data_IF_964097021656
#
_entry.id   IF_964097021656
#
_cell.length_a   1.000
_cell.length_b   1.000
_cell.length_c   1.000
_cell.angle_alpha   90.00
_cell.angle_beta   90.00
_cell.angle_gamma   90.00
#
_symmetry.space_group_name_H-M   'P 1'
#
loop_
_entity.id
_entity.type
_entity.pdbx_description
1 polymer ?
#
# COMPACT_ATOMS: atom_id res chain seq x y z
N UNK A 1 9.31 25.45 -18.27
CA UNK A 1 10.98 25.45 -17.28
C UNK A 1 10.80 23.63 -17.90
N UNK A 2 12.28 23.49 -17.99
CA UNK A 2 12.17 22.02 -18.12
C UNK A 2 13.54 22.20 -17.47
N UNK A 3 13.39 20.38 -16.29
CA UNK A 3 14.81 20.19 -15.67
C UNK A 3 14.83 18.76 -16.16
N UNK A 4 16.24 18.91 -15.66
CA UNK A 4 16.51 16.75 -16.28
C UNK A 4 17.18 16.39 -14.57
N UNK A 5 16.93 14.87 -14.14
CA UNK A 5 17.40 14.28 -13.00
C UNK A 5 17.62 13.18 -12.98
N UNK A 6 19.01 12.87 -13.10
CA UNK A 6 19.62 11.53 -13.17
C UNK A 6 19.14 10.73 -11.48
N UNK A 7 18.30 9.65 -12.51
CA UNK A 7 18.40 8.56 -10.85
C UNK A 7 18.92 7.06 -11.12
N UNK A 8 19.49 6.39 -10.29
CA UNK A 8 19.64 5.36 -10.59
C UNK A 8 19.00 4.26 -9.78
N UNK A 9 17.91 3.55 -10.23
CA UNK A 9 17.46 2.28 -10.23
C UNK A 9 18.02 1.09 -10.55
N UNK A 10 18.08 -0.05 -9.32
CA UNK A 10 18.77 -1.16 -9.49
C UNK A 10 19.54 -1.34 -10.09
N UNK A 11 20.38 0.12 -10.31
CA UNK A 11 22.52 0.33 -11.02
C UNK A 11 22.14 1.27 -12.60
N UNK A 12 20.58 0.95 -13.07
CA UNK A 12 20.23 1.81 -13.81
C UNK A 12 20.34 3.20 -13.94
N UNK A 13 21.00 3.67 -14.43
CA UNK A 13 21.01 5.22 -14.59
C UNK A 13 19.89 5.66 -15.82
N UNK A 14 19.10 6.60 -15.39
CA UNK A 14 17.91 7.07 -16.14
C UNK A 14 17.96 8.68 -15.55
N UNK A 15 17.37 9.38 -16.94
CA UNK A 15 17.02 10.71 -17.04
C UNK A 15 15.50 10.82 -16.69
N UNK A 16 15.34 11.82 -15.84
CA UNK A 16 13.68 11.69 -15.73
C UNK A 16 14.02 13.02 -16.30
N UNK A 17 12.50 13.35 -17.19
CA UNK A 17 12.28 14.79 -17.27
C UNK A 17 11.32 15.49 -16.43
N UNK A 18 11.15 17.02 -15.72
CA UNK A 18 10.67 17.65 -15.22
C UNK A 18 10.37 18.47 -15.86
N UNK A 19 8.75 18.67 -15.99
CA UNK A 19 8.68 20.24 -16.71
C UNK A 19 7.27 20.59 -16.32
N UNK A 20 6.44 22.14 -16.65
CA UNK A 20 5.62 22.46 -16.32
C UNK A 20 4.91 22.97 -17.91
N UNK A 21 5.47 22.75 -18.75
CA UNK A 21 5.39 23.01 -20.28
C UNK A 21 4.79 21.55 -20.84
N UNK A 22 3.43 21.10 -21.38
CA UNK A 22 2.83 19.88 -21.66
C UNK A 22 3.37 19.34 -23.16
N UNK A 23 4.07 20.25 -23.84
CA UNK A 23 4.72 20.04 -25.43
C UNK A 23 6.43 19.05 -24.61
N UNK A 24 6.71 19.30 -23.79
CA UNK A 24 8.36 19.07 -23.51
C UNK A 24 8.00 17.53 -22.54
N UNK A 25 6.86 17.60 -22.02
CA UNK A 25 6.22 16.31 -21.14
C UNK A 25 5.62 14.96 -22.38
N UNK A 26 4.99 15.71 -23.33
CA UNK A 26 4.81 14.59 -24.50
C UNK A 26 6.14 14.13 -25.56
N UNK A 27 6.94 15.17 -25.76
CA UNK A 27 8.65 14.67 -26.33
C UNK A 27 8.92 13.95 -25.46
N UNK A 28 9.23 13.85 -24.18
CA UNK A 28 10.13 13.14 -23.55
C UNK A 28 9.33 11.89 -23.57
N UNK A 29 7.88 11.73 -23.31
CA UNK A 29 6.95 10.89 -23.28
C UNK A 29 7.14 9.68 -24.97
N UNK A 30 7.38 10.75 -25.78
CA UNK A 30 7.41 9.73 -27.15
C UNK A 30 8.90 9.11 -27.05
N UNK A 31 9.59 9.67 -26.49
CA UNK A 31 10.80 9.02 -26.07
C UNK A 31 11.19 8.47 -25.08
N UNK A 32 10.07 7.74 -24.74
CA UNK A 32 10.21 6.45 -23.73
C UNK A 32 10.74 7.12 -22.42
N UNK A 33 11.39 8.43 -22.24
CA UNK A 33 11.68 8.85 -21.35
C UNK A 33 10.59 8.83 -19.81
N UNK A 34 11.42 8.96 -18.36
CA UNK A 34 10.02 9.23 -17.64
C UNK A 34 9.53 10.40 -17.10
N UNK A 35 8.78 10.83 -16.78
CA UNK A 35 8.08 12.20 -16.83
C UNK A 35 7.40 12.41 -15.52
N UNK A 36 7.68 13.38 -14.97
CA UNK A 36 7.17 14.59 -13.84
C UNK A 36 6.01 15.98 -14.31
N UNK A 37 4.96 16.17 -14.16
CA UNK A 37 4.55 17.35 -14.21
C UNK A 37 4.68 18.06 -13.22
N UNK A 38 4.69 19.28 -13.37
CA UNK A 38 5.19 20.86 -12.20
C UNK A 38 3.48 21.37 -12.71
N UNK A 39 2.42 22.10 -11.65
CA UNK A 39 1.97 22.61 -11.82
C UNK A 39 2.11 24.19 -12.02
N UNK A 40 1.69 24.83 -12.51
CA UNK A 40 2.10 25.96 -13.27
C UNK A 40 0.59 26.70 -11.69
N UNK A 41 1.26 27.83 -11.93
CA UNK A 41 0.18 28.65 -10.54
C UNK A 41 -0.53 29.60 -11.48
N UNK A 42 -1.88 29.16 -10.93
CA UNK A 42 -3.75 29.78 -11.51
C UNK A 42 -3.05 29.91 -12.98
N UNK A 43 -3.73 29.07 -13.84
CA UNK A 43 -4.54 29.37 -15.02
C UNK A 43 -3.28 28.31 -16.35
N UNK A 44 -3.03 27.77 -15.40
CA UNK A 44 -1.78 26.74 -16.01
C UNK A 44 -2.16 25.59 -17.31
N UNK A 45 -1.81 25.42 -18.02
CA UNK A 45 -2.39 24.35 -19.12
C UNK A 45 -2.56 22.95 -18.40
N UNK A 46 -3.38 22.42 -19.28
CA UNK A 46 -3.32 20.85 -18.47
C UNK A 46 -2.09 19.89 -18.71
N UNK A 47 -1.75 19.01 -17.59
CA UNK A 47 -0.84 18.01 -18.53
C UNK A 47 -0.69 16.99 -18.66
N UNK A 48 -1.22 16.55 -19.67
CA UNK A 48 -2.72 15.26 -20.04
C UNK A 48 -1.56 13.95 -19.68
N UNK A 49 -0.10 14.34 -20.44
CA UNK A 49 1.09 13.14 -20.54
C UNK A 49 1.31 12.79 -19.27
N UNK A 50 1.29 13.27 -18.64
CA UNK A 50 2.52 13.30 -17.00
C UNK A 50 1.07 12.32 -16.11
N UNK A 51 1.36 11.54 -15.51
CA UNK A 51 0.69 10.31 -14.11
C UNK A 51 0.76 11.14 -13.47
N UNK A 52 2.30 11.82 -12.91
CA UNK A 52 2.15 12.51 -11.64
C UNK A 52 3.04 14.01 -12.14
N UNK A 53 1.77 14.43 -11.06
CA UNK A 53 1.80 15.90 -11.40
C UNK A 53 2.01 16.57 -9.79
N UNK A 54 3.15 17.26 -9.68
CA UNK A 54 3.38 18.31 -8.20
C UNK A 54 3.02 19.83 -8.40
N UNK A 55 2.66 20.15 -7.10
CA UNK A 55 2.12 21.38 -6.93
C UNK A 55 3.24 22.59 -7.39
N UNK A 56 3.77 22.14 -7.36
CA UNK A 56 5.23 23.06 -7.45
C UNK A 56 6.88 22.30 -7.06
N UNK A 57 8.08 23.21 -7.52
CA UNK A 57 8.96 22.66 -8.04
C UNK A 57 9.88 22.14 -6.68
N UNK A 58 9.38 22.27 -5.50
CA UNK A 58 9.57 22.49 -4.46
C UNK A 58 9.27 21.09 -3.78
N UNK A 59 8.27 20.42 -4.73
CA UNK A 59 7.85 18.95 -3.60
C UNK A 59 8.67 17.81 -5.31
N UNK A 60 9.52 18.29 -5.66
CA UNK A 60 10.23 17.11 -7.00
C UNK A 60 11.42 16.57 -6.13
N UNK A 61 11.21 15.78 -5.44
CA UNK A 61 12.45 14.91 -4.13
C UNK A 61 12.67 13.75 -5.39
N UNK A 62 14.10 13.59 -4.88
CA UNK A 62 14.95 12.26 -5.43
C UNK A 62 13.92 10.88 -5.22
N UNK A 63 13.02 10.89 -4.13
CA UNK A 63 12.52 10.04 -3.87
C UNK A 63 11.04 10.22 -4.55
N UNK A 64 10.16 10.95 -4.70
CA UNK A 64 9.02 10.66 -6.24
C UNK A 64 10.17 10.52 -7.55
N UNK A 65 10.87 10.77 -8.00
CA UNK A 65 11.84 11.09 -8.76
C UNK A 65 12.23 9.41 -9.36
N UNK A 66 12.42 8.73 -8.28
CA UNK A 66 13.47 6.94 -8.04
C UNK A 66 11.29 6.43 -7.93
N UNK A 67 10.79 6.58 -7.26
CA UNK A 67 9.19 5.98 -7.68
C UNK A 67 8.63 6.25 -8.92
N UNK A 68 8.67 6.98 -9.58
CA UNK A 68 8.05 7.31 -11.18
C UNK A 68 8.91 6.46 -11.73
N UNK A 69 10.56 6.89 -12.13
CA UNK A 69 11.66 5.86 -12.50
C UNK A 69 10.84 4.57 -12.65
N UNK A 70 10.98 3.84 -11.36
CA UNK A 70 10.67 2.71 -10.99
C UNK A 70 9.34 1.70 -11.72
N UNK A 71 8.05 2.77 -11.57
CA UNK A 71 7.03 2.42 -12.37
C UNK A 71 6.95 2.37 -13.80
N UNK A 72 7.97 3.67 -14.29
CA UNK A 72 8.32 3.62 -15.49
C UNK A 72 9.06 2.16 -16.29
N UNK A 73 9.86 1.56 -15.33
CA UNK A 73 10.72 0.80 -15.62
C UNK A 73 9.99 -0.51 -15.57
N UNK A 74 8.39 -0.42 -14.64
CA UNK A 74 8.21 -1.29 -14.49
C UNK A 74 8.98 -2.54 -13.28
N UNK A 75 9.79 -1.70 -12.64
CA UNK A 75 10.40 -2.29 -11.33
C UNK A 75 9.31 -1.74 -10.19
N UNK A 76 9.67 -3.03 -9.12
CA UNK A 76 8.92 -2.82 -8.25
C UNK A 76 9.20 -1.62 -7.05
N UNK A 77 7.97 -0.80 -6.25
CA UNK A 77 8.51 -0.05 -5.33
C UNK A 77 8.62 0.06 -3.93
N UNK A 78 9.67 -0.22 -3.25
CA UNK A 78 9.96 -0.46 -1.83
C UNK A 78 9.24 0.26 -0.69
N UNK A 79 8.50 0.10 -0.01
CA UNK A 79 7.38 0.45 1.06
C UNK A 79 8.00 0.71 2.24
N UNK A 80 8.96 -0.56 2.42
CA UNK A 80 9.76 -0.76 3.72
C UNK A 80 10.87 -1.59 4.18
N UNK A 81 11.90 -1.46 4.50
CA UNK A 81 12.99 -2.05 5.00
C UNK A 81 12.88 -2.47 6.23
N UNK A 82 12.33 -3.87 6.81
CA UNK A 82 12.98 -3.07 8.64
C UNK A 82 13.89 -4.62 8.84
N UNK A 83 14.42 -4.79 9.83
CA UNK A 83 15.29 -5.20 10.70
C UNK A 83 15.44 -6.74 9.77
N UNK A 84 14.13 -7.85 9.51
CA UNK A 84 14.45 -9.27 8.73
C UNK A 84 13.48 -9.12 7.45
N UNK A 85 12.55 -8.08 7.33
CA UNK A 85 11.61 -7.89 6.19
C UNK A 85 12.29 -7.13 5.30
N UNK A 86 12.05 -7.49 3.66
CA UNK A 86 11.95 -6.26 2.85
C UNK A 86 10.39 -5.99 2.46
N UNK A 87 9.79 -5.39 1.98
CA UNK A 87 8.52 -5.05 1.97
C UNK A 87 8.13 -4.25 0.23
N UNK A 88 8.07 -5.00 -0.19
CA UNK A 88 7.62 -4.38 -2.18
C UNK A 88 6.86 -4.97 -2.92
N UNK A 89 5.98 -3.86 -3.56
CA UNK A 89 5.23 -4.23 -4.76
C UNK A 89 5.66 -5.61 -5.37
N UNK A 90 4.07 -6.21 -5.21
CA UNK A 90 4.69 -7.53 -6.05
C UNK A 90 4.90 -7.43 -7.29
N UNK A 91 5.76 -8.77 -8.34
CA UNK A 91 6.45 -8.93 -9.23
C UNK A 91 5.99 -9.81 -10.00
N UNK A 92 6.45 -10.15 -11.04
CA UNK A 92 5.54 -11.60 -12.02
C UNK A 92 6.71 -12.64 -11.27
N UNK A 93 7.94 -12.36 -10.55
CA UNK A 93 8.87 -13.25 -10.02
C UNK A 93 8.25 -13.98 -9.11
N UNK A 94 7.31 -13.02 -8.12
CA UNK A 94 6.66 -13.44 -6.67
C UNK A 94 5.87 -15.08 -7.03
N UNK A 95 5.03 -15.06 -8.05
CA UNK A 95 4.43 -16.19 -8.30
C UNK A 95 4.23 -17.53 -8.10
N UNK A 96 5.66 -17.70 -8.46
CA UNK A 96 6.41 -19.04 -8.26
C UNK A 96 6.42 -19.38 -7.24
N UNK A 97 6.66 -18.48 -6.43
CA UNK A 97 7.20 -18.78 -5.02
C UNK A 97 5.86 -18.80 -3.94
N UNK A 98 4.85 -18.19 -4.57
CA UNK A 98 3.57 -17.69 -4.03
C UNK A 98 2.93 -19.39 -3.76
N UNK A 99 2.41 -19.86 -2.54
CA UNK A 99 1.87 -21.55 -2.40
C UNK A 99 0.30 -21.30 -2.64
N UNK A 100 0.09 -21.54 -3.91
CA UNK A 100 -1.39 -21.64 -4.65
C UNK A 100 -2.12 -22.61 -3.61
N UNK A 101 -1.93 -23.36 -3.06
CA UNK A 101 -2.40 -24.54 -1.88
C UNK A 101 -2.88 -23.37 -0.70
N UNK A 102 -2.21 -22.21 -0.02
CA UNK A 102 -2.50 -21.33 0.62
C UNK A 102 -3.41 -20.52 0.77
N UNK A 103 -3.46 -19.96 -0.84
CA UNK A 103 -4.41 -18.98 -0.94
C UNK A 103 -5.39 -18.82 -0.53
N UNK A 104 -6.24 -17.44 -0.20
CA UNK A 104 -8.02 -17.59 0.22
C UNK A 104 -8.60 -17.27 -1.02
N UNK A 105 -9.96 -17.23 -1.23
CA UNK A 105 -10.20 -17.04 -2.46
C UNK A 105 -10.70 -15.54 -2.89
N UNK A 106 -10.23 -14.31 -1.69
CA UNK A 106 -9.80 -13.17 -2.25
C UNK A 106 -8.50 -12.85 -2.75
N UNK A 107 -7.38 -13.96 -2.31
CA UNK A 107 -5.66 -13.85 -3.07
C UNK A 107 -5.94 -14.32 -4.15
N UNK A 108 -6.34 -15.56 -4.78
CA UNK A 108 -6.24 -16.44 -5.69
C UNK A 108 -5.99 -15.73 -7.09
N UNK A 109 -6.31 -14.39 -7.09
CA UNK A 109 -5.77 -13.96 -8.42
C UNK A 109 -4.27 -13.22 -8.45
N UNK A 110 -3.35 -13.82 -7.20
CA UNK A 110 -1.89 -13.55 -7.30
C UNK A 110 -1.56 -15.20 -7.39
N UNK A 111 -2.30 -16.17 -7.51
CA UNK A 111 -1.41 -17.44 -7.91
C UNK A 111 -1.55 -17.39 -9.59
N UNK A 112 -2.75 -16.56 -10.44
CA UNK A 112 -2.78 -16.34 -11.77
C UNK A 112 -2.12 -15.49 -12.51
N UNK A 113 -1.36 -16.21 -13.64
CA UNK A 113 -0.62 -14.53 -14.15
C UNK A 113 -1.12 -14.05 -14.63
N UNK A 114 -2.45 -13.98 -15.50
CA UNK A 114 -3.14 -12.92 -16.05
C UNK A 114 -3.55 -11.59 -15.30
N UNK A 115 -4.36 -12.54 -13.97
CA UNK A 115 -4.36 -11.39 -13.00
C UNK A 115 -3.88 -10.64 -12.53
N UNK A 116 -2.54 -11.13 -11.70
CA UNK A 116 -1.35 -10.98 -11.15
C UNK A 116 -0.98 -9.83 -12.31
N UNK A 117 -0.84 -10.20 -13.43
CA UNK A 117 0.41 -8.84 -14.04
C UNK A 117 -1.07 -7.56 -14.14
N UNK A 118 -2.35 -7.71 -14.20
CA UNK A 118 -3.50 -6.69 -14.37
C UNK A 118 -3.39 -6.04 -12.68
N UNK A 119 -3.16 -6.64 -12.11
CA UNK A 119 -2.70 -6.31 -10.77
C UNK A 119 -1.57 -5.32 -10.36
N UNK A 120 -0.63 -5.48 -11.05
CA UNK A 120 0.57 -4.63 -10.72
C UNK A 120 0.79 -3.72 -11.52
N UNK A 121 0.13 -3.80 -12.87
CA UNK A 121 -0.05 -2.72 -14.22
C UNK A 121 -1.06 -1.93 -13.47
N UNK A 122 -2.13 -2.07 -12.87
CA UNK A 122 -3.00 -1.40 -12.41
C UNK A 122 -3.55 -0.74 -11.02
N UNK A 123 -3.16 -1.76 -9.86
CA UNK A 123 -3.22 -1.59 -8.49
C UNK A 123 -2.48 -0.39 -8.10
N UNK A 124 -0.86 -0.17 -8.11
CA UNK A 124 -0.37 -0.16 -7.72
C UNK A 124 -0.24 1.93 -7.97
N UNK A 125 -0.11 2.00 -9.70
CA UNK A 125 0.17 3.46 -9.98
C UNK A 125 -1.47 4.01 -10.24
N UNK A 126 -2.41 3.33 -9.46
CA UNK A 126 -3.27 4.05 -9.85
C UNK A 126 -4.15 4.62 -7.99
N UNK A 127 -3.67 3.58 -7.11
CA UNK A 127 -4.67 3.63 -6.27
C UNK A 127 -2.86 3.90 -4.81
N UNK A 128 -1.58 3.81 -5.68
CA UNK A 128 -0.43 4.10 -4.24
C UNK A 128 -0.02 2.99 -3.58
N UNK A 129 -1.20 2.15 -3.38
CA UNK A 129 -1.16 1.24 -1.92
C UNK A 129 -1.85 -0.63 -2.58
N UNK A 130 -1.61 -1.31 -1.72
CA UNK A 130 -2.13 -2.47 -2.58
C UNK A 130 -1.53 -3.70 -1.47
N UNK A 131 -1.76 -4.96 -1.95
CA UNK A 131 -1.07 -6.18 -1.42
C UNK A 131 -0.08 -6.16 -1.88
N UNK A 132 1.62 -6.37 -1.06
CA UNK A 132 2.76 -6.45 -1.10
C UNK A 132 3.13 -7.22 -0.78
N UNK A 133 4.38 -7.79 -1.38
CA UNK A 133 5.37 -8.80 -0.90
C UNK A 133 6.08 -9.05 0.22
N UNK A 134 6.26 -9.90 1.13
CA UNK A 134 6.86 -9.62 2.50
C UNK A 134 8.03 -10.82 2.03
N UNK A 135 9.48 -10.14 2.26
CA UNK A 135 10.23 -11.11 1.63
C UNK A 135 10.94 -11.29 3.52
N UNK A 136 11.78 -12.31 3.71
CA UNK A 136 12.97 -12.37 4.47
C UNK A 136 14.22 -11.16 3.83
N UNK A 137 14.50 -10.55 4.40
CA UNK A 137 16.04 -9.41 4.11
C UNK A 137 16.79 -10.30 3.49
N UNK A 138 17.14 -11.09 4.37
CA UNK A 138 18.19 -12.34 4.42
C UNK A 138 17.96 -13.53 3.55
N UNK A 139 18.24 -13.57 1.75
CA UNK A 139 18.05 -14.53 1.19
C UNK A 139 16.96 -14.31 0.11
N UNK A 140 15.63 -13.32 0.19
CA UNK A 140 14.88 -12.55 -0.63
C UNK A 140 13.77 -13.88 -0.55
N UNK A 141 13.73 -14.78 0.22
CA UNK A 141 12.49 -15.85 0.31
C UNK A 141 11.09 -14.97 0.09
N UNK A 142 10.12 -15.02 -0.46
CA UNK A 142 9.02 -14.81 -0.39
C UNK A 142 8.31 -15.55 1.12
N UNK A 143 7.58 -14.60 2.10
CA UNK A 143 7.54 -15.16 3.53
C UNK A 143 5.96 -14.79 3.34
N UNK A 144 5.34 -14.22 2.41
CA UNK A 144 4.15 -14.13 3.33
C UNK A 144 3.76 -12.61 2.03
N UNK A 145 2.42 -12.46 2.37
CA UNK A 145 1.58 -11.35 0.77
C UNK A 145 1.09 -10.27 2.62
N UNK A 146 1.18 -8.75 2.75
CA UNK A 146 0.27 -7.94 3.69
C UNK A 146 -0.26 -6.80 2.52
N UNK A 147 -1.08 -5.91 3.33
CA UNK A 147 -1.44 -4.60 2.66
C UNK A 147 -2.32 -4.42 2.86
N UNK A 148 -2.72 -2.86 2.04
CA UNK A 148 -4.27 -2.24 2.60
C UNK A 148 -5.21 -2.08 0.87
N UNK A 149 -6.18 -2.43 1.38
CA UNK A 149 -7.24 -2.14 0.60
C UNK A 149 -8.04 -1.37 1.14
N UNK A 150 -9.05 -1.20 -0.12
CA UNK A 150 -10.45 -0.20 0.32
C UNK A 150 -11.31 -1.25 0.69
N UNK A 151 -11.24 -0.99 1.94
CA UNK A 151 -12.47 -1.36 3.05
C UNK A 151 -13.83 -2.05 2.21
N UNK A 152 -14.41 -3.36 2.22
CA UNK A 152 -16.18 -3.38 1.30
C UNK A 152 -16.42 -3.71 2.43
N UNK A 153 -17.19 -2.43 3.49
CA UNK A 153 -17.86 -2.41 4.61
C UNK A 153 -19.66 -2.79 4.34
N UNK A 154 -20.80 -3.23 4.78
CA UNK A 154 -22.08 -3.23 5.04
C UNK A 154 -21.98 -1.87 5.43
N UNK A 155 -23.29 -0.47 4.55
CA UNK A 155 -23.09 0.32 5.53
C UNK A 155 -23.29 1.10 6.77
N UNK A 156 -24.11 -0.05 7.72
CA UNK A 156 -23.93 0.38 9.01
C UNK A 156 -22.46 0.23 9.72
N UNK A 157 -21.88 -0.55 9.30
CA UNK A 157 -20.17 -0.33 9.92
C UNK A 157 -19.37 0.63 8.99
N UNK A 158 -19.59 1.10 7.91
CA UNK A 158 -18.83 1.94 7.09
C UNK A 158 -19.15 3.62 7.88
N UNK A 159 -20.65 3.59 8.15
CA UNK A 159 -21.15 4.76 9.11
C UNK A 159 -20.46 4.53 10.65
N UNK A 160 -20.18 3.47 11.03
CA UNK A 160 -19.71 3.40 12.67
C UNK A 160 -18.33 4.06 12.65
N UNK A 161 -17.50 3.20 11.04
CA UNK A 161 -16.05 3.70 11.38
C UNK A 161 -15.60 5.22 10.71
N UNK A 162 -17.14 5.61 9.78
CA UNK A 162 -17.10 7.18 9.90
C UNK A 162 -16.47 7.97 11.04
N UNK A 163 -17.59 7.32 11.51
CA UNK A 163 -18.40 8.18 13.07
C UNK A 163 -16.78 8.39 14.04
N UNK A 164 -16.29 7.05 13.77
CA UNK A 164 -14.90 6.70 14.63
C UNK A 164 -13.65 7.37 14.65
N UNK A 165 -13.36 7.57 13.55
CA UNK A 165 -12.28 8.49 12.56
C UNK A 165 -12.54 9.92 12.55
N UNK A 166 -13.67 10.06 12.06
CA UNK A 166 -14.47 11.52 12.61
C UNK A 166 -13.93 11.97 14.23
N UNK A 167 -14.42 11.51 15.21
CA UNK A 167 -13.92 11.77 16.48
C UNK A 167 -12.26 11.57 17.15
N UNK A 168 -11.54 10.42 16.51
CA UNK A 168 -10.17 10.22 16.75
C UNK A 168 -9.12 10.95 16.12
N UNK A 169 -9.36 11.03 14.59
CA UNK A 169 -8.38 11.06 13.64
C UNK A 169 -9.26 12.32 12.30
N UNK A 170 -9.53 13.42 12.54
CA UNK A 170 -10.88 14.43 11.93
C UNK A 170 -9.55 14.19 10.31
N UNK A 171 -10.97 14.11 9.37
CA UNK A 171 -10.03 14.64 8.03
C UNK A 171 -9.47 13.23 7.02
N UNK A 172 -9.03 12.33 7.82
CA UNK A 172 -8.13 11.38 7.17
C UNK A 172 -9.09 9.99 6.76
N UNK A 173 -8.62 9.67 5.39
CA UNK A 173 -9.27 8.02 5.38
C UNK A 173 -8.63 6.99 5.98
N UNK A 174 -9.56 5.65 5.35
CA UNK A 174 -9.18 4.67 6.31
C UNK A 174 -9.24 3.57 5.25
N UNK A 175 -8.34 2.65 5.50
CA UNK A 175 -7.80 1.43 4.41
C UNK A 175 -7.77 0.21 5.17
N UNK A 176 -8.28 -1.19 4.81
CA UNK A 176 -8.40 -2.44 5.85
C UNK A 176 -7.28 -2.81 5.40
N UNK A 177 -6.15 -3.29 6.11
CA UNK A 177 -5.42 -3.89 6.70
C UNK A 177 -5.49 -5.46 6.47
N UNK A 178 -5.09 -6.02 5.45
CA UNK A 178 -4.88 -7.86 4.89
C UNK A 178 -3.36 -8.01 5.34
N UNK A 179 -3.42 -8.98 5.79
CA UNK A 179 -2.06 -10.41 5.88
C UNK A 179 -2.53 -11.82 5.49
N UNK A 180 -1.19 -12.09 4.96
CA UNK A 180 -1.21 -13.96 5.05
C UNK A 180 0.05 -14.36 4.85
N UNK A 181 1.08 -14.60 6.42
CA UNK A 181 2.44 -15.32 6.16
C UNK A 181 2.22 -16.83 5.78
N UNK A 182 2.87 -17.72 5.28
CA UNK A 182 2.97 -19.06 4.69
C UNK A 182 3.22 -19.80 5.54
N UNK A 183 2.87 -20.76 5.44
CA UNK A 183 3.00 -22.04 6.52
C UNK A 183 4.96 -21.42 7.22
N UNK A 184 5.58 -22.00 6.42
CA UNK A 184 6.76 -22.11 6.68
C UNK A 184 7.84 -21.07 8.03
N UNK A 185 7.22 -19.70 7.05
CA UNK A 185 6.81 -18.22 8.03
C UNK A 185 6.73 -17.77 9.12
N UNK A 186 5.46 -18.69 9.44
CA UNK A 186 5.08 -18.23 10.66
C UNK A 186 5.35 -18.74 11.96
N UNK A 187 4.99 -17.65 12.80
CA UNK A 187 5.44 -17.51 14.36
C UNK A 187 6.74 -17.02 14.42
N UNK A 188 7.16 -16.83 13.59
CA UNK A 188 8.67 -15.98 13.56
C UNK A 188 8.33 -14.14 14.04
N UNK A 189 7.20 -14.24 13.85
CA UNK A 189 6.85 -12.28 14.64
C UNK A 189 6.53 -11.33 12.98
N UNK A 190 6.89 -12.04 12.06
CA UNK A 190 6.92 -11.63 10.84
C UNK A 190 5.35 -10.94 10.35
N UNK A 191 4.36 -11.33 10.75
CA UNK A 191 3.14 -10.33 10.96
C UNK A 191 3.42 -9.24 11.49
N UNK A 192 3.13 -8.97 12.55
CA UNK A 192 3.48 -8.18 13.31
C UNK A 192 4.23 -6.92 12.31
N UNK A 193 5.95 -7.43 12.05
CA UNK A 193 7.10 -6.26 11.36
C UNK A 193 6.03 -5.81 10.08
N UNK A 194 5.83 -6.99 10.02
CA UNK A 194 5.24 -6.30 8.37
C UNK A 194 4.17 -5.13 8.39
N UNK A 195 3.17 -5.47 9.16
CA UNK A 195 1.63 -5.26 9.35
C UNK A 195 2.36 -3.52 10.04
N UNK A 196 3.07 -3.67 11.03
CA UNK A 196 3.53 -2.17 11.58
C UNK A 196 4.17 -1.34 10.21
N UNK A 197 5.18 -1.65 9.90
CA UNK A 197 5.67 -1.10 8.35
C UNK A 197 4.71 -0.49 7.82
N UNK A 198 3.79 -1.37 7.42
CA UNK A 198 2.38 -1.26 6.32
C UNK A 198 1.82 0.20 6.85
N UNK A 199 1.03 -0.41 8.46
CA UNK A 199 0.51 1.03 9.46
C UNK A 199 1.38 2.40 9.08
N UNK A 200 2.78 2.23 9.26
CA UNK A 200 3.71 3.53 9.34
C UNK A 200 3.68 4.08 7.82
N UNK A 201 3.50 3.53 7.16
CA UNK A 201 3.71 4.07 5.41
C UNK A 201 2.01 4.30 4.93
N UNK A 202 1.36 3.49 5.52
CA UNK A 202 -0.45 4.33 5.23
C UNK A 202 -0.26 5.98 5.84
N UNK A 203 0.18 5.56 7.20
CA UNK A 203 -0.44 7.18 8.01
C UNK A 203 0.92 7.88 7.42
N UNK A 204 1.95 7.87 7.19
CA UNK A 204 3.03 8.57 6.90
C UNK A 204 3.06 9.10 4.90
N UNK A 205 2.55 8.45 4.34
CA UNK A 205 2.73 8.32 2.42
C UNK A 205 1.52 8.40 2.67
N UNK A 206 0.62 7.76 2.60
CA UNK A 206 -0.50 8.11 2.06
C UNK A 206 -2.10 8.57 2.88
N UNK A 207 -1.40 9.00 4.11
CA UNK A 207 -2.17 10.29 5.00
C UNK A 207 -3.57 9.50 5.29
N UNK A 208 -3.64 8.24 5.20
CA UNK A 208 -5.18 7.31 5.95
C UNK A 208 -4.49 6.58 7.49
N UNK A 209 -5.98 6.04 7.60
CA UNK A 209 -6.11 5.16 8.51
C UNK A 209 -5.96 3.85 8.37
N UNK A 210 -5.97 2.88 9.17
CA UNK A 210 -6.67 1.50 8.97
C UNK A 210 -7.70 0.92 9.66
N UNK A 211 -8.58 -0.11 9.40
CA UNK A 211 -9.34 -1.15 9.89
C UNK A 211 -8.64 -2.66 9.55
N UNK A 212 -9.31 -3.73 9.97
CA UNK A 212 -8.90 -4.65 10.12
C UNK A 212 -10.68 -5.14 9.87
N UNK A 213 -10.70 -6.25 9.42
CA UNK A 213 -12.00 -7.25 9.51
C UNK A 213 -11.41 -8.70 9.92
N UNK A 214 -12.15 -9.02 11.09
CA UNK A 214 -11.43 -10.23 11.79
C UNK A 214 -12.36 -11.00 11.97
N UNK A 215 -12.50 -12.68 11.41
CA UNK A 215 -13.43 -13.39 12.04
C UNK A 215 -13.37 -13.18 13.15
N UNK A 216 -14.13 -13.43 14.10
CA UNK A 216 -14.77 -13.53 15.47
C UNK A 216 -13.26 -14.91 16.09
N UNK A 217 -13.59 -15.62 15.70
CA UNK A 217 -12.63 -16.93 15.97
C UNK A 217 -11.13 -16.96 15.58
N UNK A 218 -10.70 -16.70 14.83
CA UNK A 218 -9.30 -16.07 14.36
C UNK A 218 -8.66 -15.29 15.49
N UNK A 219 -8.55 -15.74 16.56
CA UNK A 219 -7.57 -15.16 17.58
C UNK A 219 -6.24 -14.99 17.37
N UNK A 220 -5.69 -15.19 16.07
CA UNK A 220 -4.87 -14.70 16.71
C UNK A 220 -4.22 -13.46 15.42
N UNK A 221 -5.05 -13.32 14.50
CA UNK A 221 -5.66 -11.60 14.29
C UNK A 221 -5.48 -10.69 14.68
N UNK A 222 -6.83 -11.02 15.54
CA UNK A 222 -7.39 -10.26 16.59
C UNK A 222 -6.21 -9.46 17.47
N UNK A 223 -5.70 -10.87 18.22
CA UNK A 223 -4.27 -10.63 19.52
C UNK A 223 -3.11 -9.72 17.99
N UNK A 224 -3.02 -9.86 16.69
CA UNK A 224 -2.01 -9.39 16.34
C UNK A 224 -2.27 -7.57 16.26
N UNK A 225 -4.14 -7.53 15.97
CA UNK A 225 -4.49 -6.04 15.38
C UNK A 225 -4.34 -5.43 16.65
N UNK A 226 -4.80 -5.98 17.80
CA UNK A 226 -4.57 -5.41 19.62
C UNK A 226 -2.97 -4.90 19.52
N UNK A 227 -2.43 -6.04 19.44
CA UNK A 227 -0.55 -5.63 19.27
C UNK A 227 -0.36 -4.31 18.67
N UNK A 228 -0.61 -3.73 17.08
CA UNK A 228 -1.09 -3.04 16.23
C UNK A 228 -1.53 -1.78 16.88
N UNK A 229 -1.68 -1.44 17.90
CA UNK A 229 -2.88 -0.62 18.58
C UNK A 229 -3.90 -0.91 18.56
N UNK A 230 -5.02 -1.15 17.53
CA UNK A 230 -6.29 -1.02 16.70
C UNK A 230 -7.02 -1.47 17.94
N UNK A 231 -8.13 -1.11 18.16
CA UNK A 231 -9.06 -2.02 18.81
C UNK A 231 -10.81 -2.25 18.23
N UNK A 232 -11.26 -3.21 18.73
CA UNK A 232 -12.52 -3.95 18.39
C UNK A 232 -14.17 -3.00 18.11
N UNK A 233 -14.26 -2.67 17.73
CA UNK A 233 -15.35 -1.90 17.05
C UNK A 233 -16.96 -2.52 17.01
N UNK A 234 -17.47 -3.30 18.41
CA UNK A 234 -18.35 -4.10 17.92
C UNK A 234 -18.91 -4.16 19.40
N UNK A 235 -20.52 -4.75 19.68
CA UNK A 235 -21.24 -3.60 18.73
C UNK A 235 -22.92 -3.59 19.22
N UNK A 236 -23.17 -2.70 19.01
CA UNK A 236 -24.62 -2.24 18.74
C UNK A 236 -25.26 -2.62 17.81
N UNK A 237 -26.07 -3.57 17.85
CA UNK A 237 -26.90 -3.96 16.45
C UNK A 237 -26.07 -5.43 15.38
N UNK A 238 -26.61 -6.75 15.70
CA UNK A 238 -26.74 -7.79 14.73
C UNK A 238 -25.48 -8.17 14.02
N UNK A 239 -25.42 -9.50 13.69
CA UNK A 239 -24.42 -10.43 13.12
C UNK A 239 -24.79 -10.21 11.27
N UNK A 240 -23.84 -10.41 10.50
CA UNK A 240 -24.57 -10.72 9.58
C UNK A 240 -23.63 -11.93 8.39
N UNK A 241 -23.72 -12.28 7.64
CA UNK A 241 -23.18 -13.59 6.77
C UNK A 241 -22.66 -12.62 5.60
N UNK A 242 -21.46 -13.23 4.82
CA UNK A 242 -20.72 -13.34 3.52
C UNK A 242 -20.66 -13.83 2.85
N UNK A 243 -21.15 -13.48 1.64
CA UNK A 243 -21.13 -14.28 0.13
C UNK A 243 -19.93 -15.52 -0.01
N UNK A 244 -19.41 -15.65 1.24
CA UNK A 244 -18.07 -16.72 0.88
C UNK A 244 -19.53 -18.06 1.69
N UNK A 245 -20.49 -17.87 2.07
CA UNK A 245 -21.13 -18.86 2.53
C UNK A 245 -20.84 -19.65 3.91
N UNK A 246 -20.00 -18.71 4.63
CA UNK A 246 -19.45 -18.22 6.33
C UNK A 246 -20.52 -18.04 7.13
N UNK A 247 -21.18 -17.66 7.68
CA UNK A 247 -22.25 -17.39 9.11
C UNK A 247 -21.45 -16.76 10.02
N UNK A 248 -20.18 -16.51 10.26
CA UNK A 248 -19.67 -16.21 11.33
C UNK A 248 -19.73 -14.92 11.71
N UNK A 249 -19.41 -14.13 12.91
CA UNK A 249 -19.48 -12.80 13.18
C UNK A 249 -17.83 -12.26 12.52
N UNK A 250 -18.05 -11.16 11.71
CA UNK A 250 -16.96 -10.47 11.60
C UNK A 250 -16.59 -9.30 12.55
N UNK A 251 -15.55 -9.36 13.28
CA UNK A 251 -15.23 -8.18 14.36
C UNK A 251 -14.31 -6.75 13.32
N UNK A 252 -14.63 -6.05 13.44
CA UNK A 252 -14.16 -4.43 13.12
C UNK A 252 -13.18 -4.47 14.24
N UNK A 253 -12.34 -4.17 13.94
CA UNK A 253 -10.92 -3.49 14.37
C UNK A 253 -10.58 -1.81 13.91
N UNK A 254 -10.14 -1.07 14.55
CA UNK A 254 -9.74 0.17 13.84
C UNK A 254 -8.46 0.88 14.80
N UNK A 255 -7.20 1.53 14.14
CA UNK A 255 -6.98 2.26 14.51
C UNK A 255 -7.90 3.26 15.95
N UNK A 256 -6.94 3.66 16.93
CA UNK A 256 -7.43 4.52 17.91
C UNK A 256 -6.48 6.00 17.67
N UNK A 257 -6.92 6.94 18.55
CA UNK A 257 -5.51 7.54 18.91
C UNK A 257 -4.74 7.23 19.60
N UNK A 258 -3.52 7.16 19.10
CA UNK A 258 -2.55 6.81 20.21
C UNK A 258 -1.74 7.91 19.62
N UNK A 259 -0.88 9.09 20.40
CA UNK A 259 0.17 9.44 20.30
C UNK A 259 1.37 9.06 19.73
N UNK A 260 1.94 9.96 19.25
CA UNK A 260 3.59 9.60 18.53
C UNK A 260 4.26 8.21 19.36
N UNK A 261 4.81 7.79 18.65
CA UNK A 261 5.95 6.83 19.61
C UNK A 261 6.66 7.47 20.20
N UNK A 262 6.57 6.87 21.53
CA UNK A 262 8.03 7.46 22.39
C UNK A 262 8.81 7.89 22.14
N UNK A 263 9.32 8.97 22.55
CA UNK A 263 10.15 10.09 21.89
C UNK A 263 11.09 9.26 22.73
N UNK A 264 12.11 8.29 22.41
CA UNK A 264 13.10 7.50 22.18
C UNK A 264 14.09 9.08 22.65
N UNK A 265 14.28 9.42 23.95
CA UNK A 265 15.03 10.28 24.41
C UNK A 265 16.66 9.43 25.28
N UNK A 266 17.31 10.07 25.63
CA UNK A 266 18.57 10.68 24.85
C UNK A 266 19.72 9.28 24.94
#
# INVERSE_FOLDING_TARGET
MVKEMEICADGLRRTIVISDEPEALLAAKADGRAIIGVEQKAGGAPLPAARYIVPGWEFVTEELADLVLRRHLGLPWTIGVTERLLIRELTMGDREAIPVSELKAGEAMFGDAEMLRAYIGGQYGFYEYGTWAVLERDGGRLAGLAGVSQPRLPEALEQRLNAHIAGCCPGQAFLELGYHIFRPYRRRGYALEACREILDYARQVLSCRACAMIANENKASRRLAERLGMRPLSPGGEFMETDSGSSEPLLLYAENRQSPPDTADP
#
